data_IF_874913827545
#
_entry.id   IF_874913827545
#
_cell.length_a   1.000
_cell.length_b   1.000
_cell.length_c   1.000
_cell.angle_alpha   90.00
_cell.angle_beta   90.00
_cell.angle_gamma   90.00
#
_symmetry.space_group_name_H-M   'P 1'
#
loop_
_entity.id
_entity.type
_entity.pdbx_description
1 polymer ?
#
# COMPACT_ATOMS: atom_id res chain seq x y z
N UNK A 1 25.57 -2.81 21.79
CA UNK A 1 25.44 -2.92 20.51
C UNK A 1 24.08 -2.51 20.04
N UNK A 2 23.27 -2.51 20.87
CA UNK A 2 21.46 -2.46 20.43
C UNK A 2 21.51 -0.57 19.84
N UNK A 3 22.64 0.16 20.11
CA UNK A 3 22.32 1.58 20.67
C UNK A 3 22.92 1.84 19.22
N UNK A 4 23.60 1.78 18.17
CA UNK A 4 24.23 2.72 17.55
C UNK A 4 23.31 2.52 15.89
N UNK A 5 22.31 1.54 15.50
CA UNK A 5 22.05 0.97 13.71
C UNK A 5 20.87 2.05 14.15
N UNK A 6 19.62 2.47 15.41
CA UNK A 6 18.72 3.36 15.14
C UNK A 6 19.08 4.74 14.75
N UNK A 7 20.38 5.63 15.10
CA UNK A 7 20.57 6.62 14.48
C UNK A 7 20.64 6.78 13.36
N UNK A 8 21.07 5.82 12.51
CA UNK A 8 20.88 5.83 11.05
C UNK A 8 19.83 6.28 10.65
N UNK A 9 18.91 6.12 11.46
CA UNK A 9 17.16 6.47 10.83
C UNK A 9 16.92 8.15 11.10
N UNK A 10 18.00 8.99 11.70
CA UNK A 10 18.03 10.43 11.84
C UNK A 10 18.37 10.73 10.62
N UNK A 11 19.61 10.37 9.94
CA UNK A 11 19.74 10.38 8.71
C UNK A 11 19.38 11.13 7.30
N UNK A 12 18.00 10.71 7.51
CA UNK A 12 17.19 11.32 6.66
C UNK A 12 16.64 12.83 7.18
N UNK A 13 16.99 13.45 7.96
CA UNK A 13 17.01 14.83 8.65
C UNK A 13 18.50 15.43 8.49
N UNK A 14 19.76 14.64 7.52
CA UNK A 14 20.24 15.57 7.05
C UNK A 14 21.04 15.00 5.75
N UNK A 15 20.35 16.15 4.90
CA UNK A 15 20.41 15.59 2.99
C UNK A 15 21.64 15.17 3.05
N UNK A 16 22.68 15.45 3.63
CA UNK A 16 24.08 15.22 2.97
C UNK A 16 24.62 13.91 2.86
N UNK A 17 24.01 13.14 4.35
CA UNK A 17 24.30 11.86 4.54
C UNK A 17 23.41 11.16 4.26
N UNK A 18 22.47 11.78 3.80
CA UNK A 18 20.55 10.66 3.75
C UNK A 18 21.04 9.27 3.00
N UNK A 19 21.63 9.61 1.62
CA UNK A 19 21.30 8.59 0.63
C UNK A 19 22.38 7.49 0.82
N UNK A 20 23.53 8.04 2.01
CA UNK A 20 24.71 6.80 2.19
C UNK A 20 24.09 6.30 2.94
N UNK A 21 23.30 6.62 3.98
CA UNK A 21 23.45 6.15 5.08
C UNK A 21 21.92 5.10 5.12
N UNK A 22 20.69 5.30 3.82
CA UNK A 22 19.92 4.77 3.34
C UNK A 22 20.23 3.56 2.94
N UNK A 23 21.06 3.43 2.02
CA UNK A 23 22.21 2.33 1.49
C UNK A 23 22.70 1.59 3.08
N UNK A 24 23.48 1.90 3.64
CA UNK A 24 23.61 1.12 4.79
C UNK A 24 22.85 0.50 5.46
N UNK A 25 21.85 1.17 5.76
CA UNK A 25 20.22 1.03 6.51
C UNK A 25 20.08 -0.70 5.42
N UNK A 26 19.83 -0.54 3.99
CA UNK A 26 18.77 -1.17 3.07
C UNK A 26 19.91 -2.79 3.65
N UNK A 27 21.25 -2.37 3.38
CA UNK A 27 22.15 -3.64 4.04
C UNK A 27 21.90 -4.18 5.06
N UNK A 28 21.77 -3.82 6.01
CA UNK A 28 21.27 -4.29 7.11
C UNK A 28 20.09 -4.89 7.70
N UNK A 29 19.44 -3.95 6.55
CA UNK A 29 17.86 -4.71 6.41
C UNK A 29 18.06 -6.17 5.82
N UNK A 30 18.84 -6.80 5.29
CA UNK A 30 18.99 -8.60 4.69
C UNK A 30 19.01 -8.92 5.78
N UNK A 31 19.66 -8.67 6.87
CA UNK A 31 19.69 -9.30 8.10
C UNK A 31 18.19 -9.35 9.05
N UNK A 32 17.79 -10.93 9.19
CA UNK A 32 16.30 -10.50 9.74
C UNK A 32 16.50 -10.08 11.66
N UNK A 33 17.37 -10.39 12.26
CA UNK A 33 18.03 -9.70 13.36
C UNK A 33 17.83 -8.52 13.51
N UNK A 34 18.52 -7.81 12.59
CA UNK A 34 18.89 -6.14 11.81
C UNK A 34 17.65 -5.61 11.70
N UNK A 35 16.94 -6.15 10.98
CA UNK A 35 15.56 -5.75 10.35
C UNK A 35 14.42 -5.57 11.30
N UNK A 36 14.49 -6.71 12.67
CA UNK A 36 13.85 -6.86 13.85
C UNK A 36 13.70 -5.66 14.63
N UNK A 37 15.30 -5.09 14.93
CA UNK A 37 15.60 -4.28 15.69
C UNK A 37 14.41 -2.67 15.05
N UNK A 38 14.84 -2.54 13.70
CA UNK A 38 14.71 -1.70 12.66
C UNK A 38 13.25 -1.64 13.22
N UNK A 39 12.33 -2.61 12.39
CA UNK A 39 11.30 -2.38 12.34
C UNK A 39 10.38 -2.40 13.52
N UNK A 40 10.65 -2.80 14.95
CA UNK A 40 10.36 -3.04 15.54
C UNK A 40 10.42 -1.69 16.91
N UNK A 41 11.66 -0.84 16.51
CA UNK A 41 11.76 0.37 17.45
C UNK A 41 10.80 1.37 17.14
N UNK A 42 10.17 2.34 18.11
CA UNK A 42 9.47 3.32 17.83
C UNK A 42 9.55 4.13 16.76
N UNK A 43 10.88 4.44 16.41
CA UNK A 43 11.74 5.61 15.50
C UNK A 43 11.12 4.75 14.15
N UNK A 44 11.22 3.38 13.81
CA UNK A 44 10.33 3.35 11.95
C UNK A 44 9.50 4.20 12.31
N UNK A 45 8.55 4.78 12.89
CA UNK A 45 7.45 5.28 12.50
C UNK A 45 7.90 6.58 12.18
N UNK A 46 9.21 7.28 12.08
CA UNK A 46 9.48 8.44 11.51
C UNK A 46 9.66 8.12 9.88
N UNK A 47 9.69 6.96 9.27
CA UNK A 47 10.01 7.05 8.25
C UNK A 47 7.99 7.25 7.10
N UNK A 48 7.27 7.63 8.22
CA UNK A 48 5.96 8.05 7.09
C UNK A 48 6.19 9.72 7.22
N UNK A 49 6.96 10.12 7.72
CA UNK A 49 6.97 11.78 7.97
C UNK A 49 8.30 11.70 6.60
N UNK A 50 9.34 10.95 7.13
CA UNK A 50 11.06 10.37 6.09
C UNK A 50 10.55 10.57 4.62
N UNK A 51 9.14 10.07 4.05
CA UNK A 51 8.47 10.17 2.78
C UNK A 51 7.97 11.25 2.00
N UNK A 52 7.82 12.01 2.89
CA UNK A 52 7.07 13.31 3.06
C UNK A 52 7.49 14.15 2.60
N UNK A 53 9.33 14.16 3.08
CA UNK A 53 10.12 15.79 2.78
C UNK A 53 10.06 16.14 1.58
N UNK A 54 9.94 17.65 1.21
CA UNK A 54 10.32 17.76 -0.11
C UNK A 54 11.59 17.78 -0.45
N UNK A 55 12.48 17.26 -0.13
CA UNK A 55 13.94 16.95 -1.23
C UNK A 55 13.30 15.67 -1.55
N UNK A 56 12.93 15.46 -3.29
CA UNK A 56 12.72 14.03 -4.05
C UNK A 56 13.91 13.16 -3.67
N UNK A 57 15.01 13.04 -3.59
CA UNK A 57 16.03 12.25 -3.83
C UNK A 57 16.14 11.54 -1.86
N UNK A 58 15.44 12.42 -1.36
CA UNK A 58 15.76 11.76 0.46
C UNK A 58 14.32 11.01 0.81
N UNK A 59 13.21 11.53 0.52
CA UNK A 59 11.99 10.49 0.19
C UNK A 59 11.66 9.93 -0.48
N UNK A 60 12.49 9.83 -1.54
CA UNK A 60 12.10 8.53 -2.65
C UNK A 60 13.50 7.14 -1.77
N UNK A 61 14.55 8.15 -1.63
CA UNK A 61 15.62 6.99 -0.39
C UNK A 61 14.57 6.46 0.69
N UNK A 62 14.10 7.25 1.50
CA UNK A 62 12.93 6.65 1.91
C UNK A 62 12.08 5.62 2.21
N UNK A 63 11.45 5.99 0.90
CA UNK A 63 10.56 5.25 0.70
C UNK A 63 10.88 3.81 0.32
N UNK A 64 11.87 3.55 -0.56
CA UNK A 64 12.98 2.40 -0.77
C UNK A 64 13.15 1.88 0.40
N UNK A 65 13.74 2.24 1.43
CA UNK A 65 14.13 1.60 2.70
C UNK A 65 12.77 1.52 3.97
N UNK A 66 12.01 2.10 3.75
CA UNK A 66 10.55 1.91 4.34
C UNK A 66 10.25 0.89 3.56
N UNK A 67 9.86 0.10 2.65
CA UNK A 67 9.51 -0.94 2.25
C UNK A 67 10.41 -2.06 1.68
N UNK A 68 11.90 -1.66 2.16
CA UNK A 68 12.52 -3.02 2.10
C UNK A 68 12.10 -3.43 3.24
N UNK A 69 12.16 -2.70 4.76
CA UNK A 69 11.92 -3.45 5.91
C UNK A 69 10.51 -3.67 6.40
N UNK A 70 9.94 -3.40 5.36
CA UNK A 70 8.38 -3.84 5.69
C UNK A 70 7.65 -4.75 4.69
N UNK A 71 8.78 -5.33 3.92
CA UNK A 71 8.46 -6.09 2.90
C UNK A 71 9.59 -7.11 3.06
N UNK A 72 10.80 -7.61 3.33
CA UNK A 72 11.81 -8.43 3.48
C UNK A 72 11.69 -9.32 3.75
N UNK A 73 11.36 -9.48 5.41
CA UNK A 73 11.15 -11.00 5.64
C UNK A 73 9.75 -10.99 6.16
N UNK A 74 9.46 -11.87 5.00
CA UNK A 74 7.76 -12.13 4.74
C UNK A 74 6.95 -12.53 6.45
N UNK A 75 7.47 -13.20 6.85
CA UNK A 75 6.67 -13.92 8.29
C UNK A 75 7.10 -12.63 9.50
N UNK A 76 8.02 -12.42 10.18
CA UNK A 76 8.22 -10.71 10.68
C UNK A 76 7.34 -10.03 10.38
N UNK A 77 7.20 -9.62 8.63
CA UNK A 77 6.47 -8.00 8.69
C UNK A 77 5.46 -8.30 8.73
N UNK A 78 4.95 -9.36 8.69
CA UNK A 78 3.40 -10.18 8.73
C UNK A 78 3.13 -9.72 9.90
N UNK A 79 3.88 -10.86 11.01
CA UNK A 79 3.45 -10.67 12.85
C UNK A 79 3.65 -9.44 13.13
N UNK A 80 4.35 -8.34 13.05
CA UNK A 80 4.17 -6.95 12.97
C UNK A 80 3.23 -6.17 13.01
N UNK A 81 2.79 -6.17 11.52
CA UNK A 81 1.88 -5.97 10.92
C UNK A 81 0.14 -6.24 11.42
N UNK A 82 -0.08 -7.01 11.62
CA UNK A 82 -0.86 -8.17 12.84
C UNK A 82 -1.25 -7.26 14.19
N UNK A 83 0.22 -7.73 14.49
CA UNK A 83 0.32 -6.62 16.19
C UNK A 83 0.08 -5.32 16.28
N UNK A 84 0.24 -4.67 15.14
CA UNK A 84 0.31 -3.20 14.90
C UNK A 84 -0.60 -2.62 13.79
N UNK A 85 -1.92 -3.45 13.77
CA UNK A 85 -2.62 -3.25 12.53
C UNK A 85 -2.98 -1.21 12.41
N UNK A 86 -3.83 -1.12 13.47
CA UNK A 86 -4.23 -0.13 14.04
C UNK A 86 -3.21 0.68 13.57
N UNK A 87 -2.47 1.28 14.50
CA UNK A 87 -1.10 2.47 14.66
C UNK A 87 -0.73 2.26 13.11
N UNK A 88 -0.16 1.51 12.33
CA UNK A 88 0.13 1.61 11.06
C UNK A 88 -0.66 1.94 9.90
N UNK A 89 -1.75 1.04 10.13
CA UNK A 89 -2.79 1.43 8.88
C UNK A 89 -2.90 2.79 9.27
N UNK A 90 -3.63 3.65 10.35
CA UNK A 90 -3.62 5.05 10.26
C UNK A 90 -2.92 5.94 9.80
N UNK A 91 -1.47 5.45 10.52
CA UNK A 91 -0.33 6.53 9.84
C UNK A 91 -0.39 6.35 7.96
N UNK A 92 -0.68 5.17 7.65
CA UNK A 92 -0.51 4.55 6.04
C UNK A 92 -1.41 5.32 5.31
N UNK A 93 -2.86 5.72 5.81
CA UNK A 93 -3.76 6.45 5.27
C UNK A 93 -3.53 7.60 5.35
N UNK A 94 -2.12 8.39 5.81
CA UNK A 94 -1.99 9.81 5.76
C UNK A 94 -1.27 9.54 4.35
N UNK A 95 -0.37 8.73 3.82
CA UNK A 95 0.53 8.98 2.42
C UNK A 95 -0.70 8.28 1.59
N UNK A 96 -1.52 7.47 1.69
CA UNK A 96 -2.62 7.29 0.63
C UNK A 96 -3.32 8.74 0.42
N UNK A 97 -3.38 9.49 1.50
CA UNK A 97 -4.15 11.33 1.31
C UNK A 97 -3.07 12.35 0.92
N UNK A 98 -1.63 11.82 0.59
CA UNK A 98 -0.43 12.36 0.52
C UNK A 98 -1.16 13.31 -0.69
N UNK A 99 -0.33 14.76 -0.57
CA UNK A 99 -0.53 15.94 -2.12
C UNK A 99 0.90 15.53 -2.99
N UNK A 100 1.88 14.88 -2.37
CA UNK A 100 2.64 14.24 -3.00
C UNK A 100 2.37 13.23 -3.63
N UNK A 101 2.39 13.84 -5.13
CA UNK A 101 1.97 12.71 -6.21
C UNK A 101 3.14 11.33 -5.70
N UNK A 102 4.31 11.31 -5.74
CA UNK A 102 4.64 10.16 -5.81
C UNK A 102 4.44 9.19 -4.60
N UNK A 103 4.84 10.04 -3.36
CA UNK A 103 4.78 9.12 -2.32
C UNK A 103 3.40 8.72 -2.03
N UNK A 104 2.09 9.05 -2.72
CA UNK A 104 1.04 8.86 -2.73
C UNK A 104 0.61 7.53 -4.34
N UNK A 105 1.38 7.47 -5.08
CA UNK A 105 1.25 6.84 -5.64
C UNK A 105 2.13 5.01 -5.53
N UNK A 106 3.30 5.49 -5.11
CA UNK A 106 3.92 4.66 -4.52
C UNK A 106 3.61 3.70 -3.47
N UNK A 107 2.50 4.43 -2.51
CA UNK A 107 2.31 4.00 -1.15
C UNK A 107 0.74 2.87 -1.45
N UNK A 108 0.31 3.26 -2.74
CA UNK A 108 -1.00 2.73 -3.26
C UNK A 108 -0.37 1.27 -3.78
N UNK A 109 0.72 1.61 -4.57
CA UNK A 109 1.55 0.27 -5.45
C UNK A 109 1.58 -0.64 -4.04
N UNK A 110 2.56 0.23 -2.97
CA UNK A 110 3.14 -1.10 -2.16
C UNK A 110 1.66 -1.55 -1.02
N UNK A 111 1.04 -0.90 -1.06
CA UNK A 111 -0.09 -1.15 -0.47
C UNK A 111 -1.16 -2.44 -1.19
N UNK A 112 -1.29 -2.32 -2.59
CA UNK A 112 -1.29 -3.73 -3.12
C UNK A 112 -0.83 -4.69 -2.71
N UNK A 113 0.59 -4.51 -3.25
CA UNK A 113 1.78 -5.66 -2.60
C UNK A 113 1.61 -6.61 -1.30
N UNK A 114 1.58 -5.64 -0.13
CA UNK A 114 1.31 -6.05 0.94
C UNK A 114 -0.32 -6.82 1.06
N UNK A 115 -1.44 -6.14 0.22
CA UNK A 115 -2.45 -7.15 0.76
C UNK A 115 -2.73 -8.49 -0.22
N UNK A 116 -1.94 -8.66 -1.24
CA UNK A 116 -1.57 -9.75 -2.28
C UNK A 116 -0.72 -10.75 -1.72
N UNK A 117 0.49 -10.40 -0.51
CA UNK A 117 1.30 -10.98 0.14
C UNK A 117 0.21 -12.41 0.65
N UNK A 118 0.78 -13.76 0.65
CA UNK A 118 -0.17 -14.93 1.32
C UNK A 118 -0.08 -14.76 2.62
N UNK A 119 1.26 -14.07 3.18
CA UNK A 119 1.91 -13.92 4.67
C UNK A 119 0.99 -13.17 5.31
N UNK A 120 0.26 -11.99 4.54
CA UNK A 120 -0.45 -11.13 4.79
C UNK A 120 -1.88 -11.36 4.85
N UNK A 121 -2.00 -12.69 4.88
CA UNK A 121 -3.68 -12.76 5.12
C UNK A 121 -5.04 -12.79 5.79
N UNK A 122 -4.11 -12.31 7.04
CA UNK A 122 -4.99 -11.63 8.30
C UNK A 122 -5.09 -10.32 7.82
N UNK A 123 -4.39 -9.45 8.00
CA UNK A 123 -4.29 -8.15 7.54
C UNK A 123 -4.86 -7.68 6.10
N UNK A 124 -5.03 -8.65 5.40
CA UNK A 124 -5.62 -8.06 4.10
C UNK A 124 -7.31 -8.61 4.24
N UNK A 125 -7.81 -9.27 5.15
CA UNK A 125 -9.09 -9.62 5.20
C UNK A 125 -9.43 -8.59 5.83
N UNK A 126 -8.92 -7.91 7.08
CA UNK A 126 -9.30 -7.15 8.03
C UNK A 126 -9.27 -5.79 7.04
N UNK A 127 -8.13 -5.50 6.32
CA UNK A 127 -8.44 -4.21 5.76
C UNK A 127 -9.57 -4.19 4.75
N UNK A 128 -9.67 -5.59 3.76
CA UNK A 128 -11.05 -4.87 2.83
C UNK A 128 -12.68 -5.54 3.19
N UNK A 129 -12.40 -5.71 4.81
CA UNK A 129 -13.59 -5.71 5.27
C UNK A 129 -14.14 -3.99 5.93
N UNK A 130 -13.39 -3.35 5.54
CA UNK A 130 -13.74 -2.01 6.31
C UNK A 130 -14.14 -0.96 4.94
N UNK A 131 -15.68 -0.40 5.12
CA UNK A 131 -16.20 0.15 4.11
C UNK A 131 -15.63 1.51 3.60
N UNK A 132 -14.53 2.61 4.96
CA UNK A 132 -14.31 3.43 4.41
C UNK A 132 -12.83 3.37 3.57
N UNK A 133 -11.99 2.08 3.89
CA UNK A 133 -11.01 1.50 2.84
C UNK A 133 -11.36 1.43 1.18
N UNK A 134 -12.79 0.72 1.06
CA UNK A 134 -13.17 0.61 -0.07
C UNK A 134 -13.78 1.67 -0.27
N UNK A 135 -14.30 3.27 -0.08
CA UNK A 135 -14.73 4.06 -0.34
C UNK A 135 -13.34 5.27 -0.74
N UNK A 136 -12.46 4.97 -0.38
CA UNK A 136 -10.67 5.75 -0.33
C UNK A 136 -10.53 5.00 -1.83
N UNK A 137 -10.76 3.58 -2.24
CA UNK A 137 -10.02 2.90 -3.44
C UNK A 137 -11.18 3.53 -4.39
N UNK A 138 -11.96 3.35 -4.61
CA UNK A 138 -13.49 3.97 -5.10
C UNK A 138 -13.37 5.59 -5.52
N UNK A 139 -12.81 5.83 -4.56
CA UNK A 139 -12.54 7.49 -4.90
C UNK A 139 -11.31 7.84 -5.37
N UNK A 140 -10.40 7.15 -5.70
CA UNK A 140 -9.39 6.87 -6.06
C UNK A 140 -8.80 6.36 -7.54
N UNK A 141 -10.01 5.71 -7.68
CA UNK A 141 -10.10 5.08 -9.43
C UNK A 141 -10.93 6.14 -10.32
N UNK A 142 -11.44 7.53 -9.72
CA UNK A 142 -11.82 8.64 -10.26
C UNK A 142 -10.57 9.66 -10.35
N UNK A 143 -9.31 9.62 -9.30
CA UNK A 143 -8.16 10.53 -9.57
C UNK A 143 -7.89 11.02 -11.15
N UNK A 144 -7.75 11.91 -10.46
CA UNK A 144 -6.72 12.95 -12.40
C UNK A 144 -5.91 12.34 -12.90
N UNK A 145 -5.18 11.93 -12.12
CA UNK A 145 -3.87 10.53 -12.54
C UNK A 145 -4.33 9.01 -12.93
N UNK A 146 -3.86 8.79 -14.37
CA UNK A 146 -4.06 7.53 -14.60
C UNK A 146 -3.11 6.61 -13.73
N UNK A 147 -2.26 6.74 -13.56
CA UNK A 147 -1.49 6.34 -12.63
C UNK A 147 -2.07 6.22 -11.31
N UNK A 148 -2.41 6.53 -10.59
CA UNK A 148 -2.95 6.35 -9.31
C UNK A 148 -4.49 5.55 -9.41
N UNK A 149 -5.27 6.15 -10.87
CA UNK A 149 -6.44 4.93 -10.76
C UNK A 149 -5.84 3.28 -10.79
N UNK A 150 -5.03 3.38 -12.17
CA UNK A 150 -4.15 2.12 -12.20
C UNK A 150 -4.12 1.21 -10.48
N UNK A 151 -3.21 1.66 -9.80
CA UNK A 151 -2.64 0.77 -8.86
C UNK A 151 -3.65 0.74 -7.78
N UNK A 152 -5.08 1.95 -7.78
CA UNK A 152 -6.28 1.78 -6.94
C UNK A 152 -7.05 0.46 -7.12
N UNK A 153 -7.19 0.27 -9.04
CA UNK A 153 -7.85 -0.71 -9.37
C UNK A 153 -7.15 -1.98 -8.69
N UNK A 154 -5.96 -2.13 -8.44
CA UNK A 154 -4.97 -3.59 -8.26
C UNK A 154 -5.79 -3.71 -6.55
N UNK A 155 -5.75 -2.59 -5.63
CA UNK A 155 -6.72 -2.81 -4.31
C UNK A 155 -7.89 -3.13 -4.28
N UNK A 156 -8.95 -2.07 -5.67
CA UNK A 156 -10.50 -2.47 -5.45
C UNK A 156 -10.75 -3.57 -5.66
N UNK A 157 -9.63 -4.43 -6.69
CA UNK A 157 -10.48 -5.93 -7.13
C UNK A 157 -10.32 -7.04 -6.13
N UNK A 158 -9.13 -6.62 -5.12
CA UNK A 158 -8.45 -7.66 -4.06
C UNK A 158 -10.88 -7.36 -2.88
N UNK A 159 -11.41 -6.13 -2.96
CA UNK A 159 -12.78 -6.11 -2.08
C UNK A 159 -13.31 -7.33 -2.85
N UNK A 160 -13.70 -6.83 -4.37
CA UNK A 160 -14.48 -7.22 -5.65
C UNK A 160 -14.22 -8.89 -5.53
N UNK A 161 -12.78 -9.55 -5.61
CA UNK A 161 -12.48 -10.94 -5.27
C UNK A 161 -12.85 -11.25 -4.52
N UNK A 162 -13.15 -10.93 -3.07
CA UNK A 162 -13.37 -11.60 -1.57
C UNK A 162 -14.24 -12.56 -2.23
N UNK A 163 -14.31 -13.79 -1.46
CA UNK A 163 -15.82 -14.62 -1.57
C UNK A 163 -16.81 -14.70 -0.38
N UNK A 164 -16.03 -14.23 0.77
CA UNK A 164 -16.71 -13.86 1.98
C UNK A 164 -16.83 -12.81 2.35
N UNK A 165 -17.41 -11.39 2.04
CA UNK A 165 -17.56 -10.02 1.55
C UNK A 165 -18.22 -9.92 2.87
N UNK A 166 -17.92 -8.53 3.75
CA UNK A 166 -18.77 -8.34 4.93
C UNK A 166 -20.08 -7.80 4.05
N UNK A 167 -21.33 -7.82 4.96
CA UNK A 167 -22.52 -7.20 4.33
C UNK A 167 -22.31 -5.72 3.87
N UNK A 168 -21.60 -4.73 4.77
CA UNK A 168 -21.28 -3.43 4.50
C UNK A 168 -20.52 -3.05 3.27
N UNK A 169 -19.78 -4.19 2.73
CA UNK A 169 -19.20 -3.96 1.75
C UNK A 169 -20.08 -4.56 0.39
N UNK A 170 -20.60 -5.78 0.92
CA UNK A 170 -21.62 -5.85 -0.67
C UNK A 170 -22.65 -5.07 -0.54
N UNK A 171 -23.05 -4.11 0.18
CA UNK A 171 -24.46 -3.05 0.49
C UNK A 171 -23.54 -1.68 -0.69
N UNK A 172 -22.38 -1.27 -0.53
CA UNK A 172 -21.69 -0.40 -0.95
C UNK A 172 -21.71 -0.88 -2.80
N UNK A 173 -21.02 -1.98 -2.93
CA UNK A 173 -20.80 -2.60 -4.33
C UNK A 173 -22.59 -2.86 -4.90
N UNK A 174 -23.08 -3.40 -4.68
CA UNK A 174 -24.59 -3.51 -5.05
C UNK A 174 -25.21 -2.22 -5.11
N UNK A 175 -24.74 -1.43 -4.40
CA UNK A 175 -25.64 0.30 -4.34
C UNK A 175 -24.79 1.22 -5.45
N UNK A 176 -24.14 0.89 -6.03
CA UNK A 176 -23.30 1.46 -6.87
C UNK A 176 -22.68 0.46 -8.04
N UNK A 177 -23.90 -0.40 -8.20
CA UNK A 177 -23.46 -1.51 -9.20
C UNK A 177 -23.08 -1.18 -11.16
N UNK A 178 -24.33 -0.97 -11.11
CA UNK A 178 -24.79 -0.29 -12.60
C UNK A 178 -23.96 0.86 -13.06
N UNK A 179 -23.71 1.69 -11.87
CA UNK A 179 -22.27 2.88 -12.00
C UNK A 179 -21.11 2.32 -12.10
N UNK A 180 -20.55 1.24 -11.34
CA UNK A 180 -19.40 0.39 -11.27
C UNK A 180 -19.12 -0.32 -12.40
N UNK A 181 -20.03 -0.82 -13.09
CA UNK A 181 -19.92 -2.03 -14.38
C UNK A 181 -19.53 -1.11 -15.60
N UNK A 182 -20.44 0.64 -15.55
CA UNK A 182 -20.20 1.22 -16.68
C UNK A 182 -19.24 2.09 -16.50
N UNK A 183 -18.53 2.22 -15.26
CA UNK A 183 -17.32 2.97 -15.33
C UNK A 183 -16.08 2.47 -15.73
N UNK A 184 -16.15 0.82 -15.54
CA UNK A 184 -15.17 -0.49 -15.85
C UNK A 184 -15.36 -0.67 -17.17
N UNK A 185 -16.61 -0.97 -17.85
CA UNK A 185 -16.38 -0.93 -18.72
C UNK A 185 -15.30 0.12 -20.16
N UNK A 186 -15.46 1.11 -19.43
CA UNK A 186 -14.45 1.98 -20.16
C UNK A 186 -13.49 2.16 -19.70
N UNK A 187 -12.95 1.88 -18.67
CA UNK A 187 -12.17 2.10 -17.67
C UNK A 187 -10.22 1.71 -18.66
N UNK A 188 -9.51 2.67 -18.73
CA UNK A 188 -8.28 2.60 -19.53
C UNK A 188 -8.28 1.43 -20.33
N UNK A 189 -9.14 1.45 -21.80
CA UNK A 189 -9.49 0.42 -23.00
C UNK A 189 -8.72 1.10 -23.88
N UNK A 190 -7.21 1.65 -23.95
CA UNK A 190 -6.02 2.16 -24.17
C UNK A 190 -4.90 0.93 -24.13
N UNK A 191 -5.04 0.18 -22.81
CA UNK A 191 -4.28 -0.80 -22.55
C UNK A 191 -4.28 -2.18 -23.03
N UNK A 192 -5.06 -2.03 -24.41
CA UNK A 192 -5.03 -3.36 -25.29
C UNK A 192 -4.22 -4.18 -25.23
N UNK A 193 -2.74 -4.10 -25.24
CA UNK A 193 -1.44 -5.30 -24.83
C UNK A 193 -1.45 -5.88 -23.35
N UNK A 194 -2.37 -5.27 -22.18
CA UNK A 194 -2.45 -5.69 -20.77
C UNK A 194 -3.06 -7.05 -20.96
N UNK A 195 -3.21 -8.03 -21.07
CA UNK A 195 -4.54 -9.28 -21.38
C UNK A 195 -4.45 -9.65 -19.87
N UNK A 196 -3.33 -9.62 -18.87
CA UNK A 196 -3.52 -9.88 -17.67
C UNK A 196 -4.99 -8.37 -16.89
N UNK A 197 -4.36 -7.04 -17.06
CA UNK A 197 -5.19 -6.25 -16.79
C UNK A 197 -6.86 -6.63 -16.95
N UNK A 198 -6.82 -6.97 -18.79
CA UNK A 198 -8.11 -6.76 -19.67
C UNK A 198 -8.91 -7.86 -18.85
N UNK A 199 -8.35 -8.79 -18.55
CA UNK A 199 -9.28 -10.11 -17.93
C UNK A 199 -9.47 -9.67 -16.88
N UNK A 200 -8.97 -9.31 -15.91
CA UNK A 200 -9.35 -9.08 -14.66
C UNK A 200 -10.03 -7.98 -14.21
N UNK A 201 -10.26 -7.05 -15.26
CA UNK A 201 -11.75 -6.18 -15.63
C UNK A 201 -12.75 -6.60 -15.80
N UNK A 202 -12.99 -7.72 -17.02
CA UNK A 202 -13.86 -8.35 -17.08
C UNK A 202 -14.23 -9.00 -16.37
N UNK A 203 -13.45 -10.07 -15.60
CA UNK A 203 -13.76 -11.26 -14.53
C UNK A 203 -14.44 -9.94 -13.00
N UNK A 204 -13.96 -8.59 -13.27
CA UNK A 204 -14.52 -7.79 -11.94
C UNK A 204 -15.87 -7.29 -12.37
N UNK A 205 -15.98 -6.95 -13.38
CA UNK A 205 -17.31 -6.50 -14.13
C UNK A 205 -18.42 -7.67 -13.79
N UNK A 206 -17.96 -8.66 -14.55
CA UNK A 206 -18.96 -9.96 -14.38
C UNK A 206 -19.09 -10.66 -12.82
N UNK A 207 -18.31 -9.95 -11.82
CA UNK A 207 -18.35 -10.39 -10.53
C UNK A 207 -19.13 -9.35 -9.18
N UNK A 208 -19.62 -7.88 -10.38
CA UNK A 208 -20.52 -7.10 -9.90
C UNK A 208 -21.45 -6.89 -10.29
N UNK A 209 -21.51 -7.72 -11.52
CA UNK A 209 -23.21 -7.75 -12.31
C UNK A 209 -23.62 -9.19 -11.79
N UNK A 210 -23.19 -9.43 -10.97
CA UNK A 210 -24.09 -11.06 -10.56
C UNK A 210 -24.36 -10.99 -8.97
N UNK A 211 -23.79 -9.93 -8.46
CA UNK A 211 -24.10 -9.34 -7.08
C UNK A 211 -25.86 -9.19 -6.99
N UNK A 212 -26.15 -9.76 -5.32
CA UNK A 212 -27.49 -9.77 -5.35
C UNK A 212 -27.59 -8.89 -3.77
#
# INVERSE_FOLDING_TARGET
>A
MQHNFVFLFYSYETPEIALSCGSMLRECVRYEPLAKIMLYSEDFYNFFNYVEVSTFDVASDAFSTFKEIITKHKVMCAEFLDANYDKFFEAYQRLLNSQNYVTRRQSLKLLGELLLDRHNFSIMTLYISNPDNLKLMMNMLRDKSRSIQFEAFHVFKVFVANPNKPRPIADILIRNRDRLVEFLSSFHTDRTEDEQFNDEKAYLIKQIQEMK
#
